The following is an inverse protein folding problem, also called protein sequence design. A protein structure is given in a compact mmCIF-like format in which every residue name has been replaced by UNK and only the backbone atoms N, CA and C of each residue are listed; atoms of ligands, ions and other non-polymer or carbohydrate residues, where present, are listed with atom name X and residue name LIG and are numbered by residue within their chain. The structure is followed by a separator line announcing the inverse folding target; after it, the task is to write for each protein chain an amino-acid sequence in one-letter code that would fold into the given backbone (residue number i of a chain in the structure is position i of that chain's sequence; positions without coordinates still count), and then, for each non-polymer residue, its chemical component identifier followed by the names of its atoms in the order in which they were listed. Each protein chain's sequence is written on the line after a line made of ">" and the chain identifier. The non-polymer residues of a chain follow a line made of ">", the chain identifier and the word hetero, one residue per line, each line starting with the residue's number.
data_IF_216893111722
#
_entry.id   IF_216893111722
#
_cell.length_a   1.000
_cell.length_b   1.000
_cell.length_c   1.000
_cell.angle_alpha   90.00
_cell.angle_beta   90.00
_cell.angle_gamma   90.00
#
_symmetry.space_group_name_H-M   'P 1'
#
loop_
_entity.id
_entity.type
_entity.pdbx_description
1 polymer ?
#
# COMPACT_ATOMS: atom_id res chain seq x y z
N UNK A 1 -12.14 17.46 -27.57
CA UNK A 1 -12.64 16.29 -26.59
C UNK A 1 -14.21 16.46 -27.53
N UNK A 2 -14.78 15.05 -27.84
CA UNK A 2 -15.73 14.48 -27.57
C UNK A 2 -16.44 14.77 -26.20
N UNK A 3 -17.70 15.76 -26.22
CA UNK A 3 -18.47 14.83 -25.11
C UNK A 3 -19.10 13.75 -25.28
N UNK A 4 -19.88 13.40 -26.58
CA UNK A 4 -20.55 12.31 -26.47
C UNK A 4 -20.03 11.09 -26.45
N UNK A 5 -18.66 11.10 -26.55
CA UNK A 5 -17.78 9.67 -26.38
C UNK A 5 -17.61 9.78 -24.86
N UNK A 6 -17.50 10.88 -23.89
CA UNK A 6 -17.36 11.13 -22.36
C UNK A 6 -18.44 10.63 -22.14
N UNK A 7 -19.78 11.03 -22.54
CA UNK A 7 -21.10 10.26 -22.12
C UNK A 7 -21.81 9.32 -21.95
N UNK A 8 -20.50 8.45 -22.99
CA UNK A 8 -21.31 6.97 -23.36
C UNK A 8 -20.68 5.99 -22.29
N UNK A 9 -18.90 6.44 -22.23
CA UNK A 9 -18.06 6.05 -21.18
C UNK A 9 -18.34 6.10 -20.09
N UNK A 10 -18.63 6.94 -19.69
CA UNK A 10 -18.71 7.94 -18.31
C UNK A 10 -19.10 6.72 -17.25
N UNK A 11 -20.38 5.75 -17.38
CA UNK A 11 -20.77 4.90 -16.67
C UNK A 11 -19.77 3.74 -16.83
N UNK A 12 -18.97 3.27 -17.56
CA UNK A 12 -18.00 2.16 -17.38
C UNK A 12 -16.93 2.78 -16.64
N UNK A 13 -16.40 3.90 -16.93
CA UNK A 13 -15.52 4.60 -15.94
C UNK A 13 -15.82 4.48 -14.55
N UNK A 14 -17.11 4.57 -14.27
CA UNK A 14 -17.66 4.78 -12.99
C UNK A 14 -17.92 3.65 -12.55
N UNK A 15 -18.05 2.51 -12.87
CA UNK A 15 -18.09 0.50 -12.91
C UNK A 15 -16.46 0.15 -12.22
N UNK A 16 -15.65 0.39 -13.41
CA UNK A 16 -14.26 0.18 -12.98
C UNK A 16 -13.51 0.85 -12.11
N UNK A 17 -13.88 2.20 -11.48
CA UNK A 17 -13.52 2.89 -10.73
C UNK A 17 -13.74 2.40 -9.40
N UNK A 18 -14.99 2.28 -9.02
CA UNK A 18 -15.55 1.14 -8.02
C UNK A 18 -14.68 -0.29 -7.92
N UNK A 19 -14.76 -1.05 -8.87
CA UNK A 19 -14.04 -1.92 -9.22
C UNK A 19 -12.37 -1.77 -8.51
N UNK A 20 -11.50 -0.74 -8.97
CA UNK A 20 -10.50 -0.46 -8.54
C UNK A 20 -10.36 -0.11 -7.46
N UNK A 21 -11.18 0.85 -7.11
CA UNK A 21 -10.75 1.65 -5.16
C UNK A 21 -11.53 -0.12 -4.44
N UNK A 22 -12.35 -1.02 -4.79
CA UNK A 22 -12.44 -2.44 -3.82
C UNK A 22 -11.42 -3.09 -3.75
N UNK A 23 -10.85 -2.89 -4.74
CA UNK A 23 -9.58 -4.13 -4.82
C UNK A 23 -8.16 -3.44 -4.11
N UNK A 24 -8.31 -2.51 -3.83
CA UNK A 24 -7.53 -1.35 -3.93
C UNK A 24 -7.48 -1.59 -2.04
N UNK A 25 -8.91 -1.30 -1.48
CA UNK A 25 -8.96 -0.67 -0.20
C UNK A 25 -9.03 -2.54 0.63
N UNK A 26 -9.41 -3.79 -0.32
CA UNK A 26 -8.91 -4.67 0.25
C UNK A 26 -7.57 -5.44 -0.07
N UNK A 27 -6.90 -5.08 -0.69
CA UNK A 27 -5.55 -5.24 -0.95
C UNK A 27 -4.36 -4.69 0.01
N UNK A 28 -4.76 -3.41 0.35
CA UNK A 28 -4.55 -2.17 1.37
C UNK A 28 -4.02 -2.59 2.51
N UNK A 29 -5.77 -3.52 3.10
CA UNK A 29 -5.94 -3.86 4.45
C UNK A 29 -5.64 -5.12 4.89
N UNK A 30 -5.43 -6.04 3.59
CA UNK A 30 -4.66 -7.14 3.73
C UNK A 30 -3.35 -7.07 3.87
N UNK A 31 -2.25 -5.97 3.02
CA UNK A 31 -0.67 -5.76 3.58
C UNK A 31 -0.73 -4.94 4.83
N UNK A 32 -1.44 -4.33 5.03
CA UNK A 32 -0.93 -3.64 6.72
C UNK A 32 -1.42 -5.10 7.50
N UNK A 33 -2.35 -5.94 7.58
CA UNK A 33 -2.38 -7.15 8.31
C UNK A 33 -1.16 -8.03 8.34
N UNK A 34 -0.77 -8.02 7.08
CA UNK A 34 0.18 -8.89 6.68
C UNK A 34 2.13 -8.76 6.88
N UNK A 35 1.95 -7.21 6.92
CA UNK A 35 2.81 -6.03 7.19
C UNK A 35 3.28 -6.42 9.11
N UNK A 36 2.11 -6.30 9.21
CA UNK A 36 2.37 -6.03 11.02
C UNK A 36 2.67 -7.24 11.64
N UNK A 37 1.80 -8.57 10.99
CA UNK A 37 2.73 -9.80 11.47
C UNK A 37 4.25 -10.19 11.13
N UNK A 38 4.53 -9.59 10.10
CA UNK A 38 5.93 -9.84 9.30
C UNK A 38 7.04 -8.84 10.06
N UNK A 39 6.45 -7.91 10.23
CA UNK A 39 7.17 -6.84 11.48
C UNK A 39 7.21 -7.49 12.77
N UNK A 40 6.37 -7.69 13.52
CA UNK A 40 6.10 -8.00 14.70
C UNK A 40 7.28 -9.62 14.77
N UNK A 41 7.02 -11.15 13.71
CA UNK A 41 8.30 -12.34 13.63
C UNK A 41 9.67 -11.40 13.47
N UNK A 42 9.73 -10.40 12.58
CA UNK A 42 11.47 -10.08 12.34
C UNK A 42 11.69 -9.14 13.63
N UNK A 43 11.14 -8.39 14.50
CA UNK A 43 11.18 -7.43 15.93
C UNK A 43 11.61 -8.73 16.55
N UNK A 44 10.81 -9.75 17.45
CA UNK A 44 11.34 -10.85 18.24
C UNK A 44 12.03 -11.66 17.75
N UNK A 45 12.62 -11.62 15.95
CA UNK A 45 14.17 -12.54 15.95
C UNK A 45 13.59 -13.99 15.75
N UNK A 46 11.95 -14.29 15.81
CA UNK A 46 11.29 -15.34 15.60
C UNK A 46 12.18 -16.35 14.76
N UNK A 47 12.88 -17.80 15.35
CA UNK A 47 13.88 -18.94 14.60
C UNK A 47 13.51 -19.08 13.30
N UNK A 48 13.79 -19.31 12.35
CA UNK A 48 12.78 -19.94 11.06
C UNK A 48 12.27 -18.95 10.13
N UNK A 49 11.06 -18.37 11.11
CA UNK A 49 10.02 -17.34 10.56
C UNK A 49 11.21 -15.92 10.16
N UNK A 50 11.56 -15.51 10.98
CA UNK A 50 12.33 -14.23 10.41
C UNK A 50 13.14 -14.66 9.31
N UNK A 51 13.52 -15.61 8.80
CA UNK A 51 14.47 -16.02 7.89
C UNK A 51 13.92 -16.13 6.56
N UNK A 52 12.38 -16.23 6.81
CA UNK A 52 11.71 -16.92 5.66
C UNK A 52 10.62 -15.57 5.64
N UNK A 53 10.76 -14.48 6.45
CA UNK A 53 10.13 -13.36 6.54
C UNK A 53 11.01 -12.31 5.55
N UNK A 54 12.19 -12.35 5.97
CA UNK A 54 13.71 -11.46 5.28
C UNK A 54 13.16 -12.27 3.15
N UNK A 55 13.41 -13.54 3.43
CA UNK A 55 12.94 -14.12 1.73
C UNK A 55 11.94 -13.69 1.34
N UNK A 56 10.90 -13.61 2.00
CA UNK A 56 9.86 -12.98 1.30
C UNK A 56 9.61 -11.43 0.75
N UNK A 57 10.63 -10.23 1.90
CA UNK A 57 10.28 -9.33 1.89
C UNK A 57 11.34 -8.98 0.22
N UNK A 58 12.88 -9.88 0.46
CA UNK A 58 13.41 -9.70 -0.90
C UNK A 58 12.86 -10.05 -2.40
N UNK A 59 12.38 -11.33 -2.04
CA UNK A 59 11.28 -11.32 -3.60
C UNK A 59 10.38 -10.49 -3.89
N UNK A 60 9.26 -10.35 -2.70
CA UNK A 60 7.91 -9.21 -2.89
C UNK A 60 8.78 -8.17 -3.84
N UNK A 61 9.86 -7.48 -3.09
CA UNK A 61 10.09 -5.86 -3.18
C UNK A 61 10.89 -6.19 -4.68
N UNK A 62 11.45 -6.90 -5.20
CA UNK A 62 11.80 -7.28 -5.98
C UNK A 62 11.84 -7.95 -7.37
N UNK A 63 10.90 -8.28 -7.36
CA UNK A 63 9.82 -8.54 -8.16
C UNK A 63 8.61 -8.27 -8.89
N UNK A 64 8.44 -7.59 -9.59
CA UNK A 64 6.81 -6.38 -10.28
C UNK A 64 6.00 -7.01 -10.10
N UNK A 65 4.69 -6.11 -9.89
CA UNK A 65 3.72 -6.90 -9.28
C UNK A 65 3.28 -7.62 -10.78
N UNK A 66 2.89 -7.32 -12.28
CA UNK A 66 2.91 -7.60 -13.05
C UNK A 66 3.10 -8.99 -13.65
N UNK A 67 4.58 -9.02 -12.84
CA UNK A 67 4.96 -10.73 -13.08
C UNK A 67 4.48 -11.25 -11.59
N UNK A 68 4.23 -10.87 -10.67
CA UNK A 68 3.35 -11.79 -9.74
C UNK A 68 2.23 -12.43 -10.04
N UNK A 69 1.45 -10.65 -10.63
CA UNK A 69 0.13 -11.40 -11.07
C UNK A 69 0.09 -12.64 -12.39
N UNK A 70 0.99 -12.08 -13.22
CA UNK A 70 1.00 -13.36 -14.37
C UNK A 70 1.43 -14.58 -13.63
N UNK A 71 1.75 -15.12 -12.69
CA UNK A 71 2.16 -16.31 -12.19
C UNK A 71 0.98 -17.15 -11.27
N UNK A 72 0.54 -16.17 -10.51
CA UNK A 72 -1.14 -16.34 -10.07
C UNK A 72 -2.24 -16.84 -11.23
N UNK A 73 -2.16 -15.90 -11.88
CA UNK A 73 -3.04 -16.13 -13.25
C UNK A 73 -3.18 -16.70 -14.17
N UNK A 74 -1.48 -17.33 -14.64
CA UNK A 74 -1.35 -17.80 -15.53
C UNK A 74 -0.81 -19.24 -15.28
N UNK A 75 0.44 -19.04 -14.10
CA UNK A 75 1.26 -20.13 -13.54
C UNK A 75 0.46 -20.91 -12.33
N UNK A 76 -0.49 -20.51 -12.07
CA UNK A 76 -1.35 -21.30 -10.62
C UNK A 76 -2.31 -22.63 -11.45
N UNK A 77 -3.05 -22.00 -12.47
CA UNK A 77 -3.72 -22.99 -13.12
C UNK A 77 -3.33 -24.41 -13.56
N UNK A 78 -1.72 -24.49 -13.88
CA UNK A 78 -1.04 -25.32 -14.67
C UNK A 78 -0.56 -26.39 -13.65
N UNK A 79 -0.64 -25.98 -12.18
CA UNK A 79 -0.67 -26.72 -11.01
C UNK A 79 -2.44 -27.48 -10.61
N UNK A 80 -3.26 -26.93 -10.78
CA UNK A 80 -5.02 -26.93 -10.63
C UNK A 80 -5.74 -25.95 -9.70
N UNK A 81 -5.31 -24.93 -9.56
CA UNK A 81 -5.40 -23.53 -8.62
C UNK A 81 -5.65 -22.42 -9.74
N UNK A 82 -7.32 -22.31 -9.53
CA UNK A 82 -7.37 -21.43 -10.79
C UNK A 82 -7.85 -20.30 -9.88
N UNK A 83 -7.53 -19.09 -9.87
CA UNK A 83 -7.74 -18.49 -9.01
C UNK A 83 -9.02 -17.18 -10.04
N UNK A 84 -9.61 -16.46 -10.02
CA UNK A 84 -10.47 -15.32 -10.24
C UNK A 84 -9.65 -13.66 -10.86
N UNK A 85 -9.64 -13.18 -11.57
CA UNK A 85 -8.89 -12.05 -11.92
C UNK A 85 -8.92 -11.02 -10.59
N UNK A 86 -9.93 -10.86 -9.46
CA UNK A 86 -9.97 -10.03 -9.25
C UNK A 86 -9.17 -10.76 -7.29
N UNK A 87 -9.57 -12.41 -7.44
CA UNK A 87 -8.39 -12.88 -6.39
C UNK A 87 -7.17 -12.73 -6.53
N UNK A 88 -6.61 -12.49 -7.97
CA UNK A 88 -5.47 -12.36 -8.36
C UNK A 88 -4.68 -11.24 -7.89
N UNK A 89 -5.63 -10.76 -8.22
CA UNK A 89 -5.42 -8.83 -7.84
C UNK A 89 -5.41 -8.00 -6.19
N UNK A 90 -6.53 -9.04 -5.68
CA UNK A 90 -6.27 -9.01 -4.09
C UNK A 90 -4.81 -9.77 -3.43
N UNK A 91 -4.54 -10.69 -4.21
CA UNK A 91 -3.42 -11.75 -3.72
C UNK A 91 -1.81 -10.97 -3.60
N UNK A 92 -2.18 -10.54 -5.06
CA UNK A 92 -1.05 -9.54 -5.73
C UNK A 92 -0.65 -8.33 -5.00
N UNK A 93 -1.36 -7.50 -4.72
CA UNK A 93 -1.41 -6.40 -3.86
C UNK A 93 -0.93 -6.91 -2.41
N UNK A 94 -2.00 -7.83 -1.79
CA UNK A 94 -1.58 -8.39 -0.04
C UNK A 94 0.11 -8.57 -0.01
N UNK A 95 0.26 -9.14 -1.39
CA UNK A 95 1.61 -10.17 -1.27
C UNK A 95 2.82 -8.35 -1.51
N UNK A 96 2.38 -8.23 -2.48
CA UNK A 96 3.83 -6.63 -2.57
C UNK A 96 3.27 -6.10 -1.28
N UNK A 97 2.27 -5.54 -0.88
CA UNK A 97 2.02 -4.61 -0.18
C UNK A 97 2.63 -5.02 1.34
N UNK A 98 2.67 -6.28 1.59
CA UNK A 98 2.88 -6.30 2.85
C UNK A 98 4.49 -6.59 2.88
N UNK A 99 4.81 -6.67 2.63
CA UNK A 99 6.35 -6.20 2.01
C UNK A 99 6.96 -5.03 2.51
N UNK A 100 6.42 -3.61 1.94
CA UNK A 100 6.44 -2.67 2.22
C UNK A 100 6.09 -1.90 3.26
N UNK A 101 4.80 -2.35 3.75
CA UNK A 101 4.03 -2.50 5.23
C UNK A 101 4.96 -2.53 6.47
N UNK A 102 5.62 -4.03 6.14
CA UNK A 102 6.58 -4.44 7.14
C UNK A 102 7.77 -3.39 7.54
N UNK A 103 8.43 -3.10 6.42
CA UNK A 103 9.35 -2.32 6.74
C UNK A 103 8.96 -0.82 7.09
N UNK A 104 8.05 -0.13 7.16
CA UNK A 104 7.32 0.79 7.72
C UNK A 104 7.23 0.96 8.68
N UNK A 105 6.57 -0.61 9.07
CA UNK A 105 6.52 -0.71 10.77
C UNK A 105 7.73 -1.03 11.15
N UNK A 106 8.74 -1.67 10.29
CA UNK A 106 9.83 -1.91 11.07
C UNK A 106 10.76 -0.54 11.86
N UNK A 107 10.60 0.27 10.91
CA UNK A 107 11.22 1.46 10.67
C UNK A 107 11.01 2.98 11.86
N UNK A 108 9.59 2.04 12.10
CA UNK A 108 8.63 3.53 12.72
C UNK A 108 9.08 2.30 14.23
N UNK A 109 8.66 1.66 14.20
CA UNK A 109 9.66 0.52 15.70
C UNK A 109 11.37 0.83 15.70
N UNK A 110 11.64 1.01 15.21
CA UNK A 110 13.60 1.28 15.47
C UNK A 110 14.14 2.31 15.66
N UNK A 111 13.46 3.48 15.06
CA UNK A 111 13.19 4.53 15.10
C UNK A 111 13.28 4.88 16.43
N UNK A 112 12.72 4.69 17.66
CA UNK A 112 12.52 4.83 18.74
C UNK A 112 13.65 4.16 19.72
N UNK A 113 14.93 5.31 20.75
CA UNK A 113 15.88 4.71 21.12
C UNK A 113 15.20 3.94 21.99
N UNK A 114 16.39 2.71 22.43
CA UNK A 114 15.88 2.03 23.72
C UNK A 114 16.37 2.89 25.21
N UNK A 115 16.67 3.77 25.40
CA UNK A 115 16.91 4.65 26.28
C UNK A 115 15.46 5.06 26.58
N UNK A 116 14.26 5.37 25.56
CA UNK A 116 12.91 5.21 26.06
C UNK A 116 12.29 4.04 26.35
N UNK A 117 13.09 3.25 26.01
CA UNK A 117 11.85 1.55 27.22
C UNK A 117 12.69 1.85 28.33
N UNK A 118 14.06 1.91 29.14
CA UNK A 118 14.82 2.06 29.61
C UNK A 118 14.30 2.68 30.72
N UNK A 119 14.31 4.38 30.47
CA UNK A 119 13.37 5.47 31.18
C UNK A 119 12.18 4.82 31.95
N UNK A 120 11.23 4.53 30.84
CA UNK A 120 9.80 3.93 31.14
C UNK A 120 9.68 3.14 32.21
N UNK A 121 10.90 1.92 32.25
CA UNK A 121 10.76 1.14 33.05
C UNK A 121 11.73 1.93 34.56
N UNK A 122 12.79 2.44 34.61
CA UNK A 122 12.86 3.68 35.67
C UNK A 122 12.06 4.05 36.38
N UNK A 123 10.88 4.50 36.03
CA UNK A 123 9.90 5.31 36.48
C UNK A 123 8.57 4.39 36.93
N UNK A 124 8.60 3.18 36.93
CA UNK A 124 7.76 1.87 37.41
C UNK A 124 6.61 1.18 36.09
N UNK A 125 6.93 2.33 35.08
CA UNK A 125 6.15 1.47 33.98
C UNK A 125 6.23 0.09 33.98
N UNK A 126 5.03 -0.73 33.56
CA UNK A 126 4.99 -2.65 33.09
C UNK A 126 5.72 -2.10 31.49
N UNK A 127 6.84 -3.21 30.92
CA UNK A 127 6.52 -3.32 30.04
C UNK A 127 5.83 -3.10 28.54
N UNK A 128 4.05 -3.56 28.59
CA UNK A 128 3.52 -3.36 28.17
C UNK A 128 2.72 -1.65 28.05
N UNK A 129 2.85 -1.01 29.27
CA UNK A 129 2.50 0.60 29.75
C UNK A 129 3.72 1.32 29.23
N UNK A 130 5.19 0.67 28.95
CA UNK A 130 6.38 1.28 27.97
C UNK A 130 5.49 1.30 26.62
N UNK A 131 5.63 0.23 26.44
CA UNK A 131 5.32 -0.16 24.71
C UNK A 131 3.77 0.85 24.43
N UNK A 132 3.18 0.52 24.78
CA UNK A 132 1.34 1.21 24.66
C UNK A 132 1.76 2.76 24.79
N UNK A 133 2.17 3.04 26.01
CA UNK A 133 2.11 5.06 26.38
C UNK A 133 3.47 5.58 25.68
N UNK A 134 4.29 4.75 25.36
CA UNK A 134 5.63 5.65 24.97
C UNK A 134 6.40 5.04 23.91
N UNK A 135 6.30 3.83 23.30
CA UNK A 135 7.51 3.06 22.34
C UNK A 135 5.77 3.69 21.11
N UNK A 136 4.90 2.99 21.00
CA UNK A 136 3.76 2.84 20.19
C UNK A 136 3.49 4.24 19.40
N UNK A 137 3.00 4.61 20.31
CA UNK A 137 2.69 6.83 19.85
C UNK A 137 4.32 7.03 18.67
N UNK A 138 5.13 6.90 19.22
CA UNK A 138 6.16 7.80 18.60
C UNK A 138 6.47 6.54 17.54
N UNK A 139 6.58 5.43 17.30
CA UNK A 139 6.89 4.71 16.40
C UNK A 139 5.87 5.25 15.27
N UNK A 140 4.72 4.96 15.58
CA UNK A 140 3.55 5.18 14.47
C UNK A 140 3.83 6.54 13.96
N UNK A 141 4.02 7.45 14.76
CA UNK A 141 4.51 8.94 14.04
C UNK A 141 5.63 9.10 13.12
N UNK A 142 6.50 8.15 13.35
CA UNK A 142 7.40 7.91 12.53
C UNK A 142 7.01 6.92 11.13
N UNK A 143 6.50 5.88 11.73
CA UNK A 143 6.12 4.89 10.21
C UNK A 143 5.54 5.43 9.07
N UNK A 144 4.17 6.59 10.17
CA UNK A 144 3.42 7.06 8.96
C UNK A 144 3.45 7.50 7.85
N UNK A 145 4.10 8.72 7.39
CA UNK A 145 4.87 9.33 6.14
C UNK A 145 5.39 8.06 4.90
N UNK A 146 5.91 7.04 5.69
CA UNK A 146 6.29 5.72 5.21
C UNK A 146 5.06 5.15 5.12
N UNK A 147 3.96 4.98 5.35
CA UNK A 147 3.19 3.78 5.18
C UNK A 147 2.02 4.52 4.16
N UNK A 148 2.19 6.49 4.12
CA UNK A 148 1.24 6.97 3.35
C UNK A 148 1.90 6.68 2.15
N UNK A 149 3.13 6.87 2.28
CA UNK A 149 3.62 6.60 0.53
C UNK A 149 3.35 5.28 0.14
N UNK A 150 3.65 4.49 0.61
CA UNK A 150 2.89 2.90 0.75
C UNK A 150 1.59 2.85 -0.10
N UNK A 151 0.64 3.66 0.65
CA UNK A 151 -0.67 3.28 0.53
C UNK A 151 -0.51 3.76 -0.92
N UNK A 152 -0.41 4.99 -1.34
CA UNK A 152 -0.40 6.05 -2.68
C UNK A 152 0.21 4.60 -3.73
N UNK A 153 1.21 4.32 -2.81
CA UNK A 153 2.18 3.52 -4.25
C UNK A 153 0.90 2.51 -4.87
N UNK A 154 0.46 1.44 -3.81
CA UNK A 154 -0.56 0.11 -4.15
C UNK A 154 -1.63 0.41 -4.80
N UNK A 155 -2.03 1.96 -4.74
CA UNK A 155 -3.41 2.15 -5.53
C UNK A 155 -3.05 2.53 -7.02
N UNK A 156 -1.57 3.29 -7.04
CA UNK A 156 -1.20 3.31 -8.43
C UNK A 156 -0.41 1.81 -9.04
N UNK A 157 -0.26 0.87 -8.35
CA UNK A 157 0.07 -0.42 -8.91
C UNK A 157 -1.12 -1.06 -8.98
N UNK A 158 -2.69 -0.71 -9.13
CA UNK A 158 -3.83 -1.51 -9.81
C UNK A 158 -3.83 -1.12 -11.14
N UNK A 159 -3.07 0.08 -11.23
CA UNK A 159 -2.98 -0.02 -12.92
C UNK A 159 -2.57 -1.32 -13.73
N UNK A 160 -1.78 -2.22 -13.58
CA UNK A 160 -1.63 -3.69 -14.09
C UNK A 160 -2.45 -3.93 -14.09
N UNK A 161 -3.53 -4.69 -13.33
CA UNK A 161 -4.58 -5.58 -13.23
C UNK A 161 -5.45 -5.46 -14.89
N UNK A 162 -5.28 -4.81 -15.84
CA UNK A 162 -5.80 -5.24 -17.00
C UNK A 162 -5.02 -6.48 -17.72
N UNK A 163 -3.99 -6.47 -17.20
CA UNK A 163 -3.09 -7.28 -17.62
C UNK A 163 -3.44 -8.97 -17.10
N UNK A 164 -4.40 -9.12 -16.43
CA UNK A 164 -5.02 -10.41 -15.59
C UNK A 164 -6.50 -10.20 -16.03
N UNK A 165 -6.46 -9.24 -17.21
CA UNK A 165 -8.77 -9.71 -17.58
C UNK A 165 -8.98 -9.07 -16.60
N UNK A 166 -8.81 -7.98 -15.78
CA UNK A 166 -9.50 -7.42 -15.11
C UNK A 166 -10.20 -6.34 -15.25
N UNK A 167 -11.51 -5.94 -15.49
CA UNK A 167 -12.05 -4.85 -15.92
C UNK A 167 -11.67 -2.95 -15.36
N UNK A 168 -10.80 -3.01 -14.89
CA UNK A 168 -10.15 -1.84 -14.23
C UNK A 168 -10.31 -0.71 -15.09
N UNK A 169 -9.99 0.59 -14.27
CA UNK A 169 -9.90 1.78 -15.30
C UNK A 169 -8.94 1.76 -16.02
N UNK A 170 -7.64 1.06 -16.21
CA UNK A 170 -6.65 0.71 -17.17
C UNK A 170 -6.98 0.00 -18.88
N UNK A 171 -8.34 -0.99 -18.04
CA UNK A 171 -8.62 -1.92 -19.04
C UNK A 171 -9.47 -1.27 -20.00
N UNK A 172 -10.78 -0.26 -19.31
CA UNK A 172 -11.73 0.34 -19.51
C UNK A 172 -11.16 1.27 -21.01
N UNK A 173 -9.78 2.07 -20.34
CA UNK A 173 -9.23 2.97 -20.92
C UNK A 173 -8.80 1.99 -22.26
N UNK A 174 -8.11 1.12 -22.17
CA UNK A 174 -7.42 0.77 -23.14
C UNK A 174 -8.78 0.13 -24.40
N UNK A 175 -9.66 -0.24 -23.77
CA UNK A 175 -10.94 -0.49 -24.29
C UNK A 175 -11.25 0.56 -25.68
N UNK A 176 -11.48 1.82 -24.75
CA UNK A 176 -11.51 2.90 -25.70
C UNK A 176 -10.81 3.56 -26.52
N UNK A 177 -9.72 3.08 -26.43
CA UNK A 177 -8.70 3.30 -27.19
C UNK A 177 -8.73 2.45 -28.39
N UNK A 178 -8.78 1.14 -28.19
CA UNK A 178 -9.29 -0.05 -29.06
C UNK A 178 -10.18 0.02 -30.39
N UNK A 179 -11.44 0.14 -29.48
CA UNK A 179 -12.40 0.73 -30.15
C UNK A 179 -12.76 1.79 -30.99
N UNK A 180 -12.06 2.92 -30.62
CA UNK A 180 -12.64 4.09 -31.24
C UNK A 180 -11.42 4.88 -31.33
N UNK A 181 -10.18 4.44 -30.89
CA UNK A 181 -9.02 5.02 -31.35
C UNK A 181 -9.35 6.83 -31.13
N UNK A 182 -9.70 6.77 -29.98
CA UNK A 182 -10.16 8.03 -28.82
C UNK A 182 -9.32 8.32 -27.79
N UNK A 183 -8.21 8.12 -28.14
CA UNK A 183 -6.73 8.40 -27.31
C UNK A 183 -6.64 9.19 -26.34
N UNK A 184 -6.93 10.34 -26.67
CA UNK A 184 -6.74 11.81 -26.04
C UNK A 184 -8.22 11.98 -24.43
N UNK A 185 -9.48 11.12 -24.87
CA UNK A 185 -10.65 11.03 -24.41
C UNK A 185 -10.21 10.04 -23.12
N UNK A 186 -9.60 8.87 -23.77
CA UNK A 186 -9.69 7.81 -22.28
C UNK A 186 -8.70 8.26 -21.63
N UNK A 187 -7.53 8.35 -21.88
CA UNK A 187 -6.42 9.22 -21.04
C UNK A 187 -6.73 10.60 -20.46
N UNK A 188 -6.94 11.18 -21.00
CA UNK A 188 -8.27 12.00 -20.02
C UNK A 188 -8.90 11.47 -18.68
N UNK A 189 -9.55 11.12 -18.94
CA UNK A 189 -10.52 10.04 -18.25
C UNK A 189 -9.96 9.67 -16.95
N UNK A 190 -9.16 8.80 -17.82
CA UNK A 190 -8.22 7.82 -16.69
C UNK A 190 -7.51 8.69 -15.87
N UNK A 191 -6.54 9.81 -16.55
CA UNK A 191 -6.05 11.01 -15.16
C UNK A 191 -7.12 11.18 -14.20
N UNK A 192 -7.77 11.66 -14.67
CA UNK A 192 -8.91 12.61 -13.55
C UNK A 192 -9.75 11.51 -12.90
N UNK A 193 -10.12 10.15 -13.17
CA UNK A 193 -10.28 8.78 -12.46
C UNK A 193 -9.39 8.93 -11.26
N UNK A 194 -8.25 8.41 -11.94
CA UNK A 194 -6.76 8.66 -10.56
C UNK A 194 -6.96 9.83 -9.69
N UNK A 195 -6.58 10.78 -10.32
CA UNK A 195 -6.84 11.97 -9.13
C UNK A 195 -8.13 12.00 -8.53
N UNK A 196 -8.96 11.81 -8.67
CA UNK A 196 -10.39 11.63 -7.88
C UNK A 196 -9.98 10.38 -7.03
N UNK A 197 -9.20 9.83 -7.46
CA UNK A 197 -9.06 8.79 -6.07
C UNK A 197 -7.93 8.76 -5.18
N UNK A 198 -6.83 9.26 -5.69
CA UNK A 198 -5.31 9.87 -5.04
C UNK A 198 -5.38 11.33 -4.10
N UNK A 199 -5.75 12.07 -4.98
CA UNK A 199 -5.71 13.70 -3.93
C UNK A 199 -6.74 13.53 -2.65
N UNK A 200 -7.57 12.96 -2.81
CA UNK A 200 -8.67 13.10 -1.31
C UNK A 200 -7.75 12.29 -0.28
N UNK A 201 -7.41 11.03 -0.83
CA UNK A 201 -6.23 9.86 0.20
C UNK A 201 -5.03 10.80 0.53
N UNK A 202 -3.85 11.62 -0.53
CA UNK A 202 -2.73 12.34 -0.35
C UNK A 202 -3.30 13.18 0.57
N UNK A 203 -4.75 14.12 0.59
CA UNK A 203 -4.91 15.27 1.40
C UNK A 203 -4.89 14.92 3.13
N UNK A 204 -6.15 14.08 3.33
CA UNK A 204 -6.67 13.29 4.27
C UNK A 204 -4.79 12.37 4.59
N UNK A 205 -4.08 12.01 4.15
CA UNK A 205 -2.68 11.20 4.95
C UNK A 205 -2.10 12.81 5.18
N UNK A 206 -1.65 13.88 4.40
CA UNK A 206 -1.01 15.00 5.02
C UNK A 206 -1.31 15.46 6.01
N UNK A 207 -2.84 15.94 6.02
CA UNK A 207 -3.06 16.61 7.25
C UNK A 207 -3.09 15.63 8.77
N UNK A 208 -2.99 14.27 8.54
CA UNK A 208 -2.38 13.36 9.84
C UNK A 208 -1.13 13.63 9.89
N UNK A 209 -0.61 13.24 8.68
CA UNK A 209 1.20 13.90 9.38
C UNK A 209 1.27 14.88 9.88
N UNK A 210 0.71 16.26 9.72
CA UNK A 210 0.77 17.67 10.05
C UNK A 210 0.48 17.46 11.84
N UNK A 211 -0.80 16.59 12.15
CA UNK A 211 -1.40 16.63 13.28
C UNK A 211 -0.56 15.77 14.03
N UNK A 212 0.35 14.69 13.75
CA UNK A 212 0.98 14.06 14.82
C UNK A 212 2.97 14.74 14.62
N UNK A 213 3.24 15.55 14.07
CA UNK A 213 4.36 16.39 14.04
C UNK A 213 4.03 17.58 15.24
N UNK A 214 2.58 18.07 15.30
CA UNK A 214 2.89 19.12 16.42
C UNK A 214 2.26 18.39 17.45
N UNK A 215 1.93 17.42 17.85
CA UNK A 215 2.10 16.31 18.66
C UNK A 215 3.31 16.25 19.13
N UNK A 216 4.12 16.47 19.45
CA UNK A 216 5.44 16.48 20.00
C UNK A 216 6.02 14.81 19.68
N UNK A 217 5.46 14.04 19.05
CA UNK A 217 5.85 12.90 18.38
C UNK A 217 6.88 13.04 17.23
N UNK A 218 7.18 14.34 16.69
CA UNK A 218 8.13 14.27 15.50
C UNK A 218 9.37 14.33 15.85
N UNK A 219 10.21 13.86 15.20
CA UNK A 219 11.70 13.84 15.26
C UNK A 219 12.15 15.65 15.65
N UNK A 220 12.73 15.65 16.55
CA UNK A 220 13.38 17.15 16.52
C UNK A 220 14.17 17.14 15.53
N UNK A 221 13.94 17.64 14.18
CA UNK A 221 15.00 18.03 13.48
C UNK A 221 16.23 18.56 13.74
N UNK A 222 17.16 18.16 13.37
CA UNK A 222 18.34 18.35 13.85
C UNK A 222 18.52 19.66 13.02
N UNK A 223 18.09 21.03 13.72
CA UNK A 223 18.72 22.74 13.67
C UNK A 223 20.52 22.62 13.70
N UNK A 224 21.00 21.34 12.77
CA UNK A 224 22.29 22.20 13.21
C UNK A 224 22.18 23.32 12.10
N UNK A 225 22.28 24.27 12.76
CA UNK A 225 23.20 25.28 11.93
C UNK A 225 24.45 25.28 11.65
N UNK A 226 24.35 26.10 10.43
CA UNK A 226 25.62 26.73 9.92
C UNK A 226 25.62 26.84 8.02
#
# INVERSE_FOLDING_TARGET
>A
MDWSIVQQYLPFYQKAFFLTLHIAVLGILGSFFLGLVVSVIRHYRVPVLSQLSTAYIELSRNTPLLIQLFFLYFGLPRIGLVLSSEACAVVGLIFLGGSYMAESFRSGLEAVSQTQHEVGLSIGLTPFQVFRYVILPQAVAVALPSFSANVIFLIKETSVFSAVALADLMYVAKDLIGLYYETDVALGMLVVAYLLMLLPISLVFSWIERRLRYAGFGLSGSSSGE
#
